data_IF_949106651773
#
_entry.id   IF_949106651773
#
_cell.length_a   1.000
_cell.length_b   1.000
_cell.length_c   1.000
_cell.angle_alpha   90.00
_cell.angle_beta   90.00
_cell.angle_gamma   90.00
#
_symmetry.space_group_name_H-M   'P 1'
#
loop_
_entity.id
_entity.type
_entity.pdbx_description
1 polymer ?
#
# COMPACT_ATOMS: atom_id res chain seq x y z
N UNK A 1 -18.43 5.10 -9.93
CA UNK A 1 -17.64 5.08 -9.37
C UNK A 1 -17.36 5.42 -7.77
N UNK A 2 -17.09 4.00 -7.37
CA UNK A 2 -17.19 4.11 -5.84
C UNK A 2 -15.92 4.33 -5.06
N UNK A 3 -14.36 4.51 -5.72
CA UNK A 3 -13.75 4.19 -5.34
C UNK A 3 -13.11 5.35 -3.75
N UNK A 4 -13.60 6.73 -4.43
CA UNK A 4 -12.94 7.72 -3.86
C UNK A 4 -13.64 8.30 -2.14
N UNK A 5 -14.48 7.55 -1.81
CA UNK A 5 -14.87 7.79 -0.54
C UNK A 5 -14.59 6.75 0.61
N UNK A 6 -14.16 5.25 0.45
CA UNK A 6 -13.53 5.00 1.33
C UNK A 6 -12.22 4.62 1.56
N UNK A 7 -11.75 5.05 0.24
CA UNK A 7 -10.36 4.78 0.53
C UNK A 7 -9.34 6.50 0.65
N UNK A 8 -10.20 7.75 0.94
CA UNK A 8 -9.74 8.88 1.36
C UNK A 8 -10.11 8.94 2.86
N UNK A 9 -11.28 8.07 3.33
CA UNK A 9 -11.58 8.48 4.92
C UNK A 9 -10.13 7.19 5.24
N UNK A 10 -10.16 6.17 4.62
CA UNK A 10 -9.17 5.12 5.39
C UNK A 10 -8.22 5.40 5.49
N UNK A 11 -7.32 6.32 4.33
CA UNK A 11 -5.82 6.77 4.54
C UNK A 11 -5.43 7.89 5.34
N UNK A 12 -6.85 9.02 5.51
CA UNK A 12 -6.84 10.21 6.34
C UNK A 12 -5.73 9.58 7.65
N UNK A 13 -6.75 8.66 8.33
CA UNK A 13 -6.50 7.97 9.39
C UNK A 13 -5.35 7.03 9.66
N UNK A 14 -4.44 6.75 8.63
CA UNK A 14 -3.33 5.93 8.98
C UNK A 14 -2.39 6.80 8.78
N UNK A 15 -1.28 6.05 9.70
CA UNK A 15 0.62 6.88 9.42
C UNK A 15 1.12 5.50 8.76
N UNK A 16 2.19 5.61 8.30
CA UNK A 16 3.23 4.86 7.63
C UNK A 16 3.23 3.68 8.41
N UNK A 17 3.46 3.92 9.55
CA UNK A 17 3.78 3.04 10.42
C UNK A 17 2.68 1.73 10.36
N UNK A 18 1.17 1.99 10.52
CA UNK A 18 0.41 1.35 10.53
C UNK A 18 0.20 0.56 9.13
N UNK A 19 0.57 1.37 8.11
CA UNK A 19 0.41 1.14 6.60
C UNK A 19 1.32 0.02 5.77
N UNK A 20 3.11 -0.01 6.80
CA UNK A 20 3.66 -1.25 6.89
C UNK A 20 3.44 -2.41 7.44
N UNK A 21 2.94 -2.25 8.86
CA UNK A 21 2.55 -3.52 9.25
C UNK A 21 1.54 -3.86 8.75
N UNK A 22 0.70 -3.64 8.00
CA UNK A 22 -0.44 -4.21 7.32
C UNK A 22 -0.57 -4.97 6.40
N UNK A 23 0.75 -4.40 5.42
CA UNK A 23 1.20 -4.53 3.88
C UNK A 23 2.38 -6.14 4.48
N UNK A 24 3.02 -6.19 5.97
CA UNK A 24 3.58 -7.11 6.00
C UNK A 24 3.12 -8.16 6.38
N UNK A 25 1.58 -8.02 7.09
CA UNK A 25 0.61 -8.95 7.54
C UNK A 25 0.28 -9.79 6.11
N UNK A 26 -0.25 -8.92 4.93
CA UNK A 26 -0.72 -9.59 3.97
C UNK A 26 0.01 -10.27 2.92
N UNK A 27 1.51 -10.04 3.22
CA UNK A 27 2.52 -10.80 2.41
C UNK A 27 3.02 -11.99 3.19
N UNK A 28 2.64 -11.84 4.47
CA UNK A 28 2.69 -12.70 5.31
C UNK A 28 4.08 -12.82 6.11
N UNK A 29 4.09 -11.90 6.56
CA UNK A 29 5.67 -11.22 7.13
C UNK A 29 7.04 -11.38 6.22
N UNK A 30 6.55 -11.48 5.02
CA UNK A 30 7.85 -11.25 4.25
C UNK A 30 8.49 -10.00 3.64
N UNK A 31 8.72 -9.32 4.40
CA UNK A 31 10.06 -7.85 4.24
C UNK A 31 10.11 -7.45 2.52
N UNK A 32 11.18 -8.40 2.31
CA UNK A 32 11.62 -8.38 1.12
C UNK A 32 10.52 -8.48 -0.06
N UNK A 33 9.64 -9.25 0.20
CA UNK A 33 8.32 -9.43 -1.31
C UNK A 33 7.82 -7.94 -0.65
N UNK A 34 7.51 -7.05 0.28
CA UNK A 34 6.64 -6.02 0.93
C UNK A 34 7.59 -4.83 -0.10
N UNK A 35 8.94 -4.89 0.29
CA UNK A 35 10.11 -3.59 -0.35
C UNK A 35 9.96 -3.63 -1.87
N UNK A 36 10.13 -5.57 -2.63
CA UNK A 36 9.90 -5.51 -3.71
C UNK A 36 8.79 -5.01 -4.50
N UNK A 37 7.42 -5.31 -3.55
CA UNK A 37 6.13 -4.09 -4.15
C UNK A 37 6.01 -3.11 -4.24
N UNK A 38 6.52 -2.02 -3.43
CA UNK A 38 6.68 -1.15 -3.15
C UNK A 38 8.38 -0.39 -4.71
N UNK A 39 9.16 -0.96 -4.32
CA UNK A 39 9.81 -0.17 -5.60
C UNK A 39 8.97 -0.85 -7.19
N UNK A 40 8.27 -1.86 -6.98
CA UNK A 40 8.07 -2.62 -8.27
C UNK A 40 6.43 -0.86 -8.54
N UNK A 41 5.79 -0.24 -7.89
CA UNK A 41 5.39 0.56 -7.98
C UNK A 41 5.83 2.02 -7.93
N UNK A 42 7.20 2.18 -7.26
CA UNK A 42 7.60 3.56 -7.48
C UNK A 42 8.58 3.28 -8.47
N UNK A 43 8.60 2.32 -9.43
CA UNK A 43 9.20 2.48 -11.14
C UNK A 43 8.53 2.81 -11.90
N UNK A 44 6.63 2.57 -11.82
CA UNK A 44 5.47 2.48 -12.65
C UNK A 44 5.26 4.37 -12.03
N UNK A 45 5.14 4.32 -11.12
CA UNK A 45 4.52 5.43 -10.69
C UNK A 45 5.55 6.76 -10.34
N UNK A 46 6.57 7.16 -10.65
CA UNK A 46 7.51 7.92 -10.18
C UNK A 46 6.76 9.09 -9.49
N UNK A 47 7.43 9.74 -8.13
CA UNK A 47 7.11 11.15 -7.85
C UNK A 47 6.09 10.70 -6.78
N UNK A 48 5.69 10.22 -6.53
CA UNK A 48 4.78 9.93 -5.01
C UNK A 48 5.23 9.56 -4.01
N UNK A 49 4.51 10.14 -2.71
CA UNK A 49 4.87 9.59 -1.38
C UNK A 49 5.20 8.02 -0.90
N UNK A 50 6.23 7.92 0.03
CA UNK A 50 5.79 6.56 0.79
C UNK A 50 4.76 5.76 0.93
N UNK A 51 3.71 6.38 1.40
CA UNK A 51 2.41 6.24 2.09
C UNK A 51 1.91 6.13 0.84
N UNK A 52 1.50 6.37 -0.12
CA UNK A 52 0.92 6.19 -1.65
C UNK A 52 1.45 4.92 -1.85
N UNK A 53 2.60 4.78 -1.75
CA UNK A 53 3.33 3.46 -2.68
C UNK A 53 2.48 2.25 -1.71
N UNK A 54 2.61 2.18 -0.19
CA UNK A 54 2.36 1.12 0.57
C UNK A 54 0.52 1.04 0.10
N UNK A 55 0.16 2.12 0.67
CA UNK A 55 -1.38 2.41 0.29
C UNK A 55 -1.78 1.77 -0.95
N UNK A 56 -0.97 1.75 -2.16
CA UNK A 56 -1.38 1.48 -3.94
C UNK A 56 -1.10 -0.28 -3.86
N UNK A 57 0.17 -0.78 -2.66
CA UNK A 57 0.10 -2.19 -2.89
C UNK A 57 -0.39 -2.87 -2.12
N UNK A 58 -0.79 -2.19 -0.76
CA UNK A 58 -2.07 -2.98 0.21
C UNK A 58 -3.23 -2.49 -0.33
N UNK A 59 -3.63 -2.44 -1.33
CA UNK A 59 -4.95 -2.05 -2.41
C UNK A 59 -4.60 -3.34 -3.29
N UNK A 60 -3.84 -3.41 -3.95
CA UNK A 60 -3.75 -4.07 -5.27
C UNK A 60 -3.76 -5.67 -4.66
N UNK A 61 -3.11 -5.71 -3.34
CA UNK A 61 -3.42 -7.13 -2.44
C UNK A 61 -4.38 -7.77 -2.38
N UNK A 62 -5.59 -6.65 -1.49
CA UNK A 62 -6.39 -6.77 -1.06
C UNK A 62 -7.46 -7.14 -2.32
N UNK A 63 -7.33 -6.78 -3.39
CA UNK A 63 -7.96 -6.80 -5.00
C UNK A 63 -7.85 -8.11 -5.32
N UNK A 64 -6.56 -8.81 -5.48
CA UNK A 64 -5.84 -9.94 -6.02
C UNK A 64 -6.12 -11.42 -4.96
N UNK A 65 -6.24 -10.76 -3.57
CA UNK A 65 -7.02 -12.10 -2.69
C UNK A 65 -8.29 -12.32 -2.57
#
# INVERSE_FOLDING_TARGET
>A
MIFNRWYRNYRETMTRSQLRSELYALVHGQKDTAQRLIDLEQVRHPGHTESWYLDKVIYDLRRSA
#
